data_IF_931694827335
#
_entry.id   IF_931694827335
#
_cell.length_a   1.000
_cell.length_b   1.000
_cell.length_c   1.000
_cell.angle_alpha   90.00
_cell.angle_beta   90.00
_cell.angle_gamma   90.00
#
_symmetry.space_group_name_H-M   'P 1'
#
loop_
_entity.id
_entity.type
_entity.pdbx_description
1 polymer ?
#
# COMPACT_ATOMS: atom_id res chain seq x y z
N UNK A 1 18.64 -20.35 -25.04
CA UNK A 1 19.32 -21.22 -23.96
C UNK A 1 19.39 -20.24 -22.87
N UNK A 2 19.25 -21.08 -21.61
CA UNK A 2 19.37 -20.89 -20.07
C UNK A 2 20.05 -19.60 -19.86
N UNK A 3 21.11 -19.28 -20.68
CA UNK A 3 22.53 -18.53 -20.20
C UNK A 3 22.06 -16.64 -20.72
N UNK A 4 21.53 -16.67 -21.66
CA UNK A 4 20.58 -15.28 -21.66
C UNK A 4 19.44 -14.70 -20.15
N UNK A 5 19.04 -15.60 -19.68
CA UNK A 5 18.24 -14.87 -18.51
C UNK A 5 18.54 -14.97 -17.48
N UNK A 6 20.34 -14.89 -17.21
CA UNK A 6 20.95 -15.35 -15.94
C UNK A 6 21.75 -13.72 -15.65
N UNK A 7 20.63 -12.91 -16.25
CA UNK A 7 21.39 -11.53 -16.23
C UNK A 7 21.63 -11.00 -14.92
N UNK A 8 22.76 -9.88 -14.26
CA UNK A 8 22.30 -9.46 -12.91
C UNK A 8 21.79 -7.83 -13.39
N UNK A 9 21.67 -7.13 -12.65
CA UNK A 9 21.18 -5.81 -12.78
C UNK A 9 21.97 -4.91 -11.38
N UNK A 10 22.29 -3.89 -12.01
CA UNK A 10 23.13 -2.50 -11.20
C UNK A 10 21.63 -1.41 -11.34
N UNK A 11 21.74 -1.26 -9.92
CA UNK A 11 20.87 -0.18 -10.20
C UNK A 11 21.14 0.91 -9.50
N UNK A 12 20.91 2.54 -9.98
CA UNK A 12 21.29 3.71 -8.93
C UNK A 12 20.41 4.61 -8.81
N UNK A 13 20.01 5.57 -7.67
CA UNK A 13 19.30 6.80 -7.63
C UNK A 13 20.06 7.60 -6.69
N UNK A 14 20.39 8.50 -7.75
CA UNK A 14 20.97 9.95 -7.10
C UNK A 14 19.73 11.42 -6.73
N UNK A 15 19.76 11.56 -5.52
CA UNK A 15 18.71 12.98 -5.74
C UNK A 15 19.18 13.92 -5.26
N UNK A 16 19.06 15.22 -5.44
CA UNK A 16 19.37 16.35 -4.64
C UNK A 16 18.27 17.19 -4.70
N UNK A 17 18.18 17.97 -3.54
CA UNK A 17 16.57 18.55 -3.14
C UNK A 17 17.23 19.85 -1.92
N UNK A 18 16.48 20.93 -2.73
CA UNK A 18 16.40 22.20 -1.79
C UNK A 18 14.92 22.38 -1.28
N UNK A 19 14.30 22.55 -0.51
CA UNK A 19 12.71 23.52 -0.33
C UNK A 19 12.99 24.44 0.64
N UNK A 20 12.02 25.90 0.07
CA UNK A 20 11.48 26.59 1.30
C UNK A 20 10.08 26.31 2.20
N UNK A 21 10.06 26.47 2.72
CA UNK A 21 8.82 26.43 3.95
C UNK A 21 8.56 27.91 4.31
N UNK A 22 6.77 28.35 4.68
CA UNK A 22 6.84 29.05 5.32
C UNK A 22 5.23 28.80 6.60
N UNK A 23 5.64 28.70 7.29
CA UNK A 23 4.26 28.35 8.75
C UNK A 23 4.29 29.92 9.47
N UNK A 24 2.91 29.50 9.90
CA UNK A 24 2.63 31.17 10.01
C UNK A 24 1.00 31.03 10.98
N UNK A 25 0.61 31.51 11.91
CA UNK A 25 -0.66 31.93 12.39
C UNK A 25 -1.07 33.24 11.35
N UNK A 26 -1.92 32.46 10.78
CA UNK A 26 -2.58 33.68 9.72
C UNK A 26 -3.83 34.77 10.51
N UNK A 27 -4.45 33.76 11.51
CA UNK A 27 -5.32 34.67 12.65
C UNK A 27 -5.45 33.73 13.73
N UNK A 28 -5.92 34.28 15.06
CA UNK A 28 -6.21 33.30 16.35
C UNK A 28 -6.65 31.63 15.50
N UNK A 29 -6.58 30.94 15.67
CA UNK A 29 -6.66 29.67 15.76
C UNK A 29 -6.79 29.13 14.62
N UNK A 30 -6.03 30.05 13.31
CA UNK A 30 -5.97 29.78 11.78
C UNK A 30 -4.75 29.89 11.56
N UNK A 31 -4.08 28.58 11.41
CA UNK A 31 -2.66 28.68 10.44
C UNK A 31 -2.20 27.92 9.73
N UNK A 32 -1.18 28.43 8.72
CA UNK A 32 -0.91 28.19 7.33
C UNK A 32 -0.10 27.67 7.19
N UNK A 33 0.78 26.83 5.99
CA UNK A 33 1.88 26.24 5.76
C UNK A 33 1.55 26.23 4.44
N UNK A 34 2.84 26.91 3.68
CA UNK A 34 3.24 27.05 2.23
C UNK A 34 4.66 26.60 2.21
N UNK A 35 5.12 25.69 1.00
CA UNK A 35 5.90 25.33 0.88
C UNK A 35 6.42 24.99 -0.55
N UNK A 36 7.91 24.98 -1.13
CA UNK A 36 8.02 24.71 -2.57
C UNK A 36 9.29 23.95 -2.39
N UNK A 37 9.46 22.79 -2.60
CA UNK A 37 10.74 21.85 -2.75
C UNK A 37 11.14 21.54 -4.79
N UNK A 38 12.36 22.29 -4.44
CA UNK A 38 12.82 21.97 -5.83
C UNK A 38 13.67 20.34 -5.95
N UNK A 39 13.31 19.69 -7.03
CA UNK A 39 14.41 17.91 -6.91
C UNK A 39 14.70 17.71 -8.09
N UNK A 40 16.32 17.44 -8.31
CA UNK A 40 16.77 17.11 -9.41
C UNK A 40 17.17 15.52 -8.94
N UNK A 41 16.79 14.38 -9.97
CA UNK A 41 16.99 13.12 -9.83
C UNK A 41 17.72 12.40 -10.91
N UNK A 42 19.14 11.40 -11.29
CA UNK A 42 19.38 10.71 -11.41
C UNK A 42 19.28 9.72 -11.49
N UNK A 43 18.33 8.72 -12.50
CA UNK A 43 18.01 7.50 -11.94
C UNK A 43 19.17 6.70 -12.89
N UNK A 44 19.59 5.60 -12.82
CA UNK A 44 20.21 4.26 -13.97
C UNK A 44 20.07 2.43 -14.01
N UNK A 45 19.83 2.18 -14.82
CA UNK A 45 19.68 1.02 -14.82
C UNK A 45 20.88 0.07 -15.74
N UNK A 46 21.40 -0.82 -15.83
CA UNK A 46 22.02 -1.45 -16.13
C UNK A 46 21.87 -3.03 -15.62
N UNK A 47 21.86 -3.60 -17.02
CA UNK A 47 21.81 -5.31 -16.90
C UNK A 47 23.03 -5.76 -17.18
N UNK A 48 23.82 -6.65 -16.12
CA UNK A 48 25.05 -7.21 -16.62
C UNK A 48 25.08 -8.98 -17.14
N UNK A 49 26.02 -9.21 -17.33
CA UNK A 49 26.16 -10.34 -17.74
C UNK A 49 26.93 -11.29 -16.38
N UNK A 50 26.02 -12.47 -16.23
CA UNK A 50 26.69 -12.92 -14.74
C UNK A 50 28.32 -13.40 -14.76
N UNK A 51 28.44 -14.02 -15.84
CA UNK A 51 29.37 -14.35 -16.54
C UNK A 51 30.35 -13.70 -16.95
N UNK A 52 29.92 -12.19 -17.39
CA UNK A 52 31.27 -11.82 -17.75
C UNK A 52 31.19 -9.84 -17.04
N UNK A 53 30.83 -10.20 -15.87
CA UNK A 53 30.58 -9.17 -15.27
C UNK A 53 31.32 -7.54 -15.34
N UNK A 54 32.64 -7.23 -16.10
CA UNK A 54 33.44 -6.97 -16.69
C UNK A 54 33.41 -6.41 -18.28
N UNK A 55 32.54 -7.25 -18.98
CA UNK A 55 31.93 -6.98 -20.54
C UNK A 55 31.17 -5.52 -20.11
N UNK A 56 30.78 -4.46 -21.76
CA UNK A 56 30.34 -4.36 -21.65
C UNK A 56 28.55 -4.61 -21.04
N UNK A 57 27.60 -3.84 -20.27
CA UNK A 57 26.28 -3.79 -20.15
C UNK A 57 25.49 -4.43 -21.69
N UNK A 58 25.15 -5.79 -21.03
CA UNK A 58 23.48 -6.17 -22.12
C UNK A 58 22.68 -4.74 -22.26
N UNK A 59 22.15 -4.22 -21.57
CA UNK A 59 21.23 -3.13 -21.80
C UNK A 59 21.82 -1.76 -20.38
N UNK A 60 21.53 -0.81 -21.03
CA UNK A 60 22.24 0.62 -20.02
C UNK A 60 20.86 1.95 -20.25
N UNK A 61 20.31 2.31 -19.43
CA UNK A 61 19.61 3.26 -19.11
C UNK A 61 19.84 4.66 -18.28
N UNK A 62 20.09 5.69 -18.39
CA UNK A 62 20.59 6.73 -17.26
C UNK A 62 18.98 7.90 -17.48
N UNK A 63 18.37 7.93 -16.76
CA UNK A 63 17.28 9.33 -17.15
C UNK A 63 17.63 10.37 -15.86
N UNK A 64 17.75 11.43 -16.39
CA UNK A 64 17.95 12.79 -15.45
C UNK A 64 16.59 13.58 -15.42
N UNK A 65 15.64 13.83 -14.26
CA UNK A 65 14.83 14.53 -14.17
C UNK A 65 14.39 15.36 -13.13
N UNK A 66 13.59 16.71 -13.30
CA UNK A 66 13.57 17.53 -12.19
C UNK A 66 12.26 18.19 -11.97
N UNK A 67 11.87 18.20 -10.92
CA UNK A 67 10.65 18.14 -10.06
C UNK A 67 10.54 19.78 -9.34
N UNK A 68 9.57 20.01 -9.38
CA UNK A 68 8.72 21.94 -8.50
C UNK A 68 7.78 21.13 -8.10
N UNK A 69 8.13 21.05 -6.63
CA UNK A 69 6.50 20.19 -5.77
C UNK A 69 6.35 21.45 -4.88
N UNK A 70 4.89 21.90 -4.86
CA UNK A 70 4.26 22.58 -4.75
C UNK A 70 3.44 22.14 -3.17
N UNK A 71 3.55 22.38 -1.98
CA UNK A 71 2.71 21.96 -0.91
C UNK A 71 1.86 23.45 -0.14
N UNK A 72 0.88 23.00 0.18
CA UNK A 72 -0.03 23.92 1.19
C UNK A 72 -1.11 23.07 2.20
N UNK A 73 -1.03 24.07 3.68
CA UNK A 73 -1.63 23.43 4.06
C UNK A 73 -2.67 24.27 4.82
N UNK A 74 -3.67 24.10 5.29
CA UNK A 74 -4.94 25.34 6.18
C UNK A 74 -5.11 24.33 7.59
N UNK A 75 -5.12 25.01 8.88
CA UNK A 75 -5.61 24.19 9.87
C UNK A 75 -5.93 25.02 10.87
N UNK A 76 -7.39 25.33 10.92
CA UNK A 76 -8.57 25.95 11.99
C UNK A 76 -8.79 25.53 13.12
N UNK A 77 -8.06 25.65 14.08
CA UNK A 77 -8.86 25.16 15.43
C UNK A 77 -10.07 25.79 15.73
N UNK A 78 -10.89 25.59 15.45
CA UNK A 78 -12.45 26.18 15.67
C UNK A 78 -13.17 26.03 17.09
N UNK A 79 -12.66 24.78 17.85
CA UNK A 79 -13.02 24.70 19.04
C UNK A 79 -11.53 24.14 19.55
N UNK A 80 -11.39 24.31 21.21
CA UNK A 80 -10.17 23.41 21.89
C UNK A 80 -10.07 21.96 21.39
N UNK A 81 -10.63 21.36 21.24
CA UNK A 81 -10.36 20.30 20.86
C UNK A 81 -10.85 19.04 19.31
N UNK A 82 -11.17 20.12 18.45
CA UNK A 82 -11.60 20.47 17.50
C UNK A 82 -10.95 20.89 16.07
N UNK A 83 -10.59 20.46 15.22
CA UNK A 83 -10.50 21.35 14.15
C UNK A 83 -10.63 20.75 12.38
N UNK A 84 -10.17 21.51 11.75
CA UNK A 84 -10.27 20.79 10.20
C UNK A 84 -8.97 21.78 9.94
N UNK A 85 -8.50 20.57 8.56
CA UNK A 85 -7.36 20.75 7.93
C UNK A 85 -7.74 20.64 6.59
N UNK A 86 -7.32 21.27 5.79
CA UNK A 86 -7.01 21.28 4.23
C UNK A 86 -5.59 20.99 4.04
N UNK A 87 -5.46 20.50 2.67
CA UNK A 87 -3.72 20.19 2.00
C UNK A 87 -4.48 19.86 0.56
N UNK A 88 -3.14 20.82 0.38
CA UNK A 88 -2.83 20.30 -1.62
C UNK A 88 -1.65 20.03 -1.59
N UNK A 89 -1.18 19.52 -2.23
CA UNK A 89 0.53 18.94 -2.64
C UNK A 89 0.50 18.32 -4.15
N UNK A 90 1.49 18.76 -4.45
CA UNK A 90 2.08 17.58 -5.65
C UNK A 90 3.71 16.99 -4.90
N UNK A 91 3.16 15.68 -5.43
CA UNK A 91 4.17 14.17 -5.10
C UNK A 91 4.30 13.97 -6.44
N UNK A 92 5.53 13.23 -6.46
CA UNK A 92 6.16 11.96 -7.27
C UNK A 92 6.44 10.65 -6.65
N UNK A 93 6.25 9.72 -7.63
CA UNK A 93 6.26 8.37 -7.17
C UNK A 93 7.16 7.67 -8.58
N UNK A 94 8.14 7.11 -7.87
CA UNK A 94 9.45 6.56 -9.05
C UNK A 94 9.11 5.12 -8.84
N UNK A 95 9.35 4.43 -10.33
CA UNK A 95 9.27 2.60 -10.57
C UNK A 95 10.06 2.40 -9.30
N UNK A 96 10.28 1.10 -9.06
CA UNK A 96 11.08 0.18 -7.90
C UNK A 96 12.25 0.09 -9.36
N UNK A 97 13.31 -0.17 -8.94
CA UNK A 97 14.47 -0.91 -9.71
C UNK A 97 13.94 -2.25 -9.89
N UNK A 98 13.53 -3.18 -9.92
CA UNK A 98 13.02 -4.33 -10.19
C UNK A 98 11.80 -4.01 -11.25
N UNK A 99 10.90 -2.91 -10.89
CA UNK A 99 10.13 -2.53 -12.47
C UNK A 99 11.06 -1.87 -13.67
N UNK A 100 11.86 -1.60 -13.49
CA UNK A 100 12.83 -0.98 -14.38
C UNK A 100 13.76 -2.11 -15.04
N UNK A 101 14.53 -3.01 -14.20
CA UNK A 101 15.25 -3.53 -14.53
C UNK A 101 14.75 -4.69 -15.85
N UNK A 102 15.10 -4.84 -16.74
CA UNK A 102 14.70 -5.90 -18.12
C UNK A 102 14.94 -7.06 -17.93
N UNK A 103 15.43 -7.83 -16.87
CA UNK A 103 16.14 -8.85 -16.36
C UNK A 103 14.59 -9.53 -16.20
N UNK A 104 14.59 -10.94 -16.53
CA UNK A 104 13.98 -11.67 -15.96
C UNK A 104 14.29 -12.45 -14.43
N UNK A 105 13.11 -12.72 -13.59
CA UNK A 105 12.80 -13.62 -12.46
C UNK A 105 11.97 -13.76 -12.55
N UNK A 106 11.64 -14.95 -11.10
CA UNK A 106 10.44 -15.78 -10.68
C UNK A 106 10.49 -14.93 -9.35
N UNK A 107 8.86 -14.51 -9.57
CA UNK A 107 8.29 -14.40 -8.42
C UNK A 107 7.89 -15.38 -7.30
N UNK A 108 8.61 -15.91 -6.52
CA UNK A 108 8.12 -17.17 -5.46
C UNK A 108 6.77 -17.29 -4.59
N UNK A 109 6.35 -15.96 -4.39
CA UNK A 109 4.80 -16.09 -4.12
C UNK A 109 3.70 -16.20 -5.15
N UNK A 110 3.92 -15.12 -6.49
CA UNK A 110 2.79 -15.51 -7.73
C UNK A 110 3.19 -16.97 -8.57
N UNK A 111 4.35 -17.32 -8.58
CA UNK A 111 5.49 -17.97 -9.83
C UNK A 111 5.30 -17.83 -10.79
N UNK A 112 5.43 -16.20 -10.88
CA UNK A 112 5.20 -15.54 -12.31
C UNK A 112 6.51 -15.39 -12.65
N UNK A 113 6.51 -15.25 -14.03
CA UNK A 113 8.42 -14.77 -14.51
C UNK A 113 7.83 -13.30 -15.06
N UNK A 114 8.90 -12.39 -13.94
CA UNK A 114 8.64 -11.20 -13.77
C UNK A 114 10.21 -10.77 -14.40
N UNK A 115 9.12 -9.72 -15.77
CA UNK A 115 10.45 -8.61 -16.41
C UNK A 115 10.20 -7.30 -16.44
N UNK A 116 11.47 -6.74 -15.94
CA UNK A 116 10.88 -5.11 -15.63
C UNK A 116 10.85 -4.63 -16.82
N UNK A 117 10.53 -3.27 -17.03
CA UNK A 117 10.26 -2.29 -18.28
C UNK A 117 11.51 -0.78 -17.90
N UNK A 118 11.93 -1.03 -18.55
CA UNK A 118 13.10 0.03 -18.75
C UNK A 118 12.93 1.47 -19.18
N UNK A 119 11.41 1.64 -19.78
CA UNK A 119 10.97 2.79 -20.31
C UNK A 119 9.87 3.24 -19.43
N UNK A 120 10.29 2.70 -18.05
CA UNK A 120 8.82 3.53 -17.19
C UNK A 120 9.17 4.75 -16.91
N UNK A 121 8.21 5.70 -16.81
CA UNK A 121 8.46 7.03 -16.36
C UNK A 121 7.90 7.18 -15.19
N UNK A 122 8.09 8.16 -14.31
CA UNK A 122 7.70 8.65 -12.85
C UNK A 122 6.25 9.20 -12.78
N UNK A 123 5.23 8.57 -12.17
CA UNK A 123 4.27 8.77 -11.47
C UNK A 123 4.07 10.59 -11.03
N UNK A 124 3.00 11.24 -11.44
CA UNK A 124 3.03 12.77 -11.17
C UNK A 124 2.21 12.62 -10.22
N UNK A 125 1.44 13.19 -8.97
CA UNK A 125 0.57 13.55 -7.95
C UNK A 125 0.11 14.25 -7.67
N UNK A 126 -1.19 15.10 -7.80
CA UNK A 126 -1.53 16.06 -7.31
C UNK A 126 -2.69 15.49 -6.59
N UNK A 127 -2.50 16.25 -5.04
CA UNK A 127 -3.14 15.72 -3.76
C UNK A 127 -3.89 17.11 -3.06
N UNK A 128 -5.07 16.24 -3.06
CA UNK A 128 -6.03 17.47 -2.37
C UNK A 128 -6.82 16.24 -1.46
N UNK A 129 -6.60 16.75 0.42
CA UNK A 129 -7.32 16.13 1.30
C UNK A 129 -8.11 17.37 2.05
N UNK A 130 -9.08 16.70 2.91
CA UNK A 130 -10.07 17.76 4.04
C UNK A 130 -9.90 16.77 5.28
N UNK A 131 -10.00 16.80 6.56
CA UNK A 131 -10.00 16.06 7.57
C UNK A 131 -10.63 16.87 8.58
N UNK A 132 -11.42 16.93 9.29
CA UNK A 132 -11.66 16.79 10.43
C UNK A 132 -11.38 16.15 11.72
N UNK A 133 -10.93 16.41 12.75
CA UNK A 133 -10.50 16.11 13.67
C UNK A 133 -11.12 16.20 15.24
N UNK A 134 -11.50 15.46 16.41
CA UNK A 134 -11.85 15.77 17.48
C UNK A 134 -11.20 14.68 18.58
N UNK A 135 -10.69 15.48 19.68
CA UNK A 135 -9.93 15.09 20.63
C UNK A 135 -10.66 15.22 21.79
N UNK A 136 -11.10 13.82 22.51
CA UNK A 136 -11.82 13.57 23.35
C UNK A 136 -10.72 14.03 24.65
N UNK A 137 -9.53 13.17 24.29
CA UNK A 137 -8.57 13.46 25.74
C UNK A 137 -7.13 12.74 24.66
N UNK A 138 -6.26 12.69 25.45
CA UNK A 138 -4.70 12.63 25.42
C UNK A 138 -4.58 11.08 24.43
N UNK A 139 -4.46 10.95 23.48
CA UNK A 139 -4.79 9.68 22.49
C UNK A 139 -6.19 9.29 22.31
N UNK A 140 -7.27 9.82 22.43
CA UNK A 140 -8.79 9.11 21.98
C UNK A 140 -8.82 9.96 20.98
N UNK A 141 -9.81 9.87 20.35
CA UNK A 141 -10.05 10.47 18.77
C UNK A 141 -10.88 10.42 18.31
N UNK A 142 -11.76 10.91 17.33
CA UNK A 142 -12.37 10.64 16.37
C UNK A 142 -12.22 11.22 15.04
N UNK A 143 -11.95 11.20 13.83
CA UNK A 143 -11.43 11.51 12.69
C UNK A 143 -12.37 11.41 11.60
N UNK A 144 -12.73 11.87 10.30
CA UNK A 144 -13.19 11.97 9.19
C UNK A 144 -12.52 12.68 8.67
N UNK A 145 -11.89 12.05 6.85
CA UNK A 145 -10.95 12.91 6.21
C UNK A 145 -11.95 12.02 5.05
N UNK A 146 -12.05 13.46 3.80
CA UNK A 146 -11.60 12.74 2.30
C UNK A 146 -10.77 13.36 1.68
N UNK A 147 -10.16 12.37 0.89
CA UNK A 147 -9.45 13.15 -0.31
C UNK A 147 -9.52 12.68 -1.80
N UNK A 148 -8.68 13.39 -2.85
CA UNK A 148 -8.42 13.19 -4.27
C UNK A 148 -7.35 13.48 -4.84
N UNK A 149 -6.98 12.18 -5.32
CA UNK A 149 -5.59 12.13 -6.47
C UNK A 149 -5.59 12.21 -7.49
N UNK A 150 -5.57 13.09 -8.37
CA UNK A 150 -5.53 12.86 -9.86
C UNK A 150 -3.51 12.09 -10.09
N UNK A 151 -3.72 11.23 -10.69
CA UNK A 151 -2.28 10.57 -11.23
C UNK A 151 -2.04 10.71 -12.45
N UNK A 152 -0.35 11.37 -12.96
CA UNK A 152 -0.49 11.25 -14.50
C UNK A 152 0.83 9.71 -14.02
N UNK A 153 0.55 9.19 -15.27
CA UNK A 153 1.40 7.77 -15.52
C UNK A 153 1.86 6.96 -14.67
N UNK A 154 0.53 6.71 -13.73
CA UNK A 154 0.36 5.55 -12.57
C UNK A 154 1.21 4.59 -13.18
N UNK A 155 1.62 3.32 -12.42
CA UNK A 155 2.44 2.40 -13.11
C UNK A 155 1.61 1.47 -13.43
N UNK A 156 1.22 0.28 -13.87
CA UNK A 156 0.37 -0.89 -13.76
C UNK A 156 1.40 -2.20 -14.33
N UNK A 157 0.75 -3.19 -13.85
CA UNK A 157 1.45 -4.50 -13.77
C UNK A 157 0.73 -5.25 -15.39
N UNK A 158 1.17 -5.57 -16.14
CA UNK A 158 0.23 -6.87 -17.14
C UNK A 158 0.94 -8.20 -17.09
N UNK A 159 -0.33 -8.92 -17.27
CA UNK A 159 0.33 -10.54 -17.11
C UNK A 159 -0.31 -10.75 -18.42
N UNK A 160 0.86 -11.52 -18.96
CA UNK A 160 0.61 -12.69 -20.29
C UNK A 160 0.83 -14.10 -19.83
N UNK A 161 -0.68 -14.60 -20.13
CA UNK A 161 0.00 -16.26 -20.35
C UNK A 161 0.57 -16.62 -21.90
N UNK A 162 1.65 -16.85 -21.33
CA UNK A 162 2.60 -17.85 -22.37
C UNK A 162 1.85 -18.88 -22.72
N UNK A 163 3.02 -19.41 -23.78
CA UNK A 163 2.04 -20.76 -24.51
C UNK A 163 2.84 -21.75 -23.99
N UNK A 164 3.38 -21.99 -23.38
CA UNK A 164 4.10 -22.91 -21.96
C UNK A 164 2.84 -22.70 -20.79
N UNK A 165 1.75 -22.12 -20.67
CA UNK A 165 0.78 -21.98 -19.73
C UNK A 165 1.26 -21.13 -18.21
N UNK A 166 2.44 -21.17 -18.59
CA UNK A 166 3.34 -19.96 -17.65
C UNK A 166 2.85 -18.20 -17.55
N UNK A 167 2.45 -17.95 -16.68
CA UNK A 167 2.52 -16.22 -16.50
C UNK A 167 3.58 -16.04 -16.27
N UNK A 168 3.51 -14.63 -17.36
CA UNK A 168 4.66 -13.52 -17.28
C UNK A 168 3.94 -12.44 -17.06
N UNK A 169 4.93 -11.36 -16.09
CA UNK A 169 4.38 -10.08 -15.75
C UNK A 169 5.42 -9.14 -16.12
N UNK A 170 4.77 -8.11 -16.64
CA UNK A 170 5.90 -6.69 -16.91
C UNK A 170 4.99 -5.54 -16.76
N UNK A 171 5.73 -4.62 -16.59
CA UNK A 171 5.02 -2.68 -16.43
C UNK A 171 4.83 -1.78 -16.92
N UNK A 172 4.09 -1.01 -16.91
CA UNK A 172 4.03 -0.19 -18.02
C UNK A 172 3.25 1.26 -17.33
N UNK A 173 3.47 2.37 -17.77
CA UNK A 173 2.56 3.42 -17.03
C UNK A 173 1.47 3.64 -18.31
N UNK A 174 0.24 3.41 -17.31
CA UNK A 174 -1.36 3.61 -18.19
C UNK A 174 -1.40 5.48 -17.85
N UNK A 175 -2.23 5.98 -18.73
CA UNK A 175 -2.36 7.58 -19.25
C UNK A 175 -2.01 8.13 -17.75
N UNK A 176 -3.75 8.10 -17.27
CA UNK A 176 -3.30 8.75 -16.15
C UNK A 176 -4.49 7.89 -15.68
N UNK A 177 -5.18 8.77 -14.05
CA UNK A 177 -6.10 8.12 -13.20
C UNK A 177 -6.43 9.49 -12.17
N UNK A 178 -7.64 9.00 -11.52
CA UNK A 178 -8.49 9.22 -10.55
C UNK A 178 -8.10 8.45 -9.31
N UNK A 179 -8.11 8.73 -8.17
CA UNK A 179 -8.75 7.93 -6.93
C UNK A 179 -9.08 8.94 -5.60
N UNK A 180 -9.80 8.79 -5.47
CA UNK A 180 -11.05 9.35 -4.22
C UNK A 180 -11.52 8.67 -3.14
N UNK A 181 -11.76 9.14 -1.95
CA UNK A 181 -12.69 8.48 -1.16
C UNK A 181 -12.41 9.00 0.25
N UNK A 182 -12.69 8.33 1.30
CA UNK A 182 -13.08 8.74 3.12
C UNK A 182 -12.71 7.74 3.70
N UNK A 183 -11.86 8.55 4.84
CA UNK A 183 -11.35 7.79 5.87
C UNK A 183 -12.18 8.00 7.03
N UNK A 184 -12.48 7.24 8.41
CA UNK A 184 -13.03 7.60 9.44
C UNK A 184 -12.10 6.63 10.48
N UNK A 185 -11.43 7.78 11.77
CA UNK A 185 -10.78 6.65 12.60
C UNK A 185 -11.34 6.94 14.06
N UNK A 186 -11.70 5.74 14.55
CA UNK A 186 -12.20 6.25 16.54
C UNK A 186 -11.25 5.48 17.02
N UNK A 187 -10.61 6.15 17.96
CA UNK A 187 -9.87 5.76 19.53
C UNK A 187 -10.56 6.02 20.83
N UNK A 188 -11.16 4.79 21.05
CA UNK A 188 -11.63 5.54 22.66
C UNK A 188 -11.26 4.59 23.71
N UNK A 189 -11.00 4.75 24.89
CA UNK A 189 -11.01 3.72 26.14
C UNK A 189 -12.31 4.21 27.28
N UNK A 190 -12.80 2.98 27.48
CA UNK A 190 -14.16 3.37 28.45
C UNK A 190 -13.62 2.60 29.79
N UNK A 191 -14.43 3.42 30.47
CA UNK A 191 -14.34 2.45 32.33
C UNK A 191 -15.95 2.33 32.33
N UNK A 192 -16.06 0.85 32.41
CA UNK A 192 -17.58 0.85 32.75
C UNK A 192 -17.83 0.02 34.30
N UNK A 193 -18.92 0.46 34.23
CA UNK A 193 -19.41 0.38 35.92
C UNK A 193 -20.64 -0.27 35.73
N UNK A 194 -20.50 -1.47 35.85
CA UNK A 194 -21.48 -2.70 35.83
C UNK A 194 -22.14 -3.20 36.71
N UNK A 195 -21.17 -3.21 37.99
CA UNK A 195 -21.24 -3.36 39.21
C UNK A 195 -20.69 -5.08 39.18
N UNK A 196 -20.15 -5.29 38.11
CA UNK A 196 -19.43 -6.51 37.87
C UNK A 196 -17.58 -6.48 38.40
N UNK A 197 -16.95 -6.57 39.05
CA UNK A 197 -15.74 -6.34 39.51
C UNK A 197 -14.51 -7.16 38.02
N UNK A 198 -15.15 -7.84 37.37
CA UNK A 198 -14.58 -8.24 36.20
C UNK A 198 -14.45 -7.55 35.17
N UNK A 199 -15.62 -6.69 35.05
CA UNK A 199 -15.70 -5.26 33.97
C UNK A 199 -15.24 -4.15 34.22
N UNK A 200 -15.83 -3.59 35.48
CA UNK A 200 -15.16 -3.12 36.01
C UNK A 200 -13.96 -1.90 36.42
N UNK A 201 -13.15 -3.37 36.70
CA UNK A 201 -11.46 -2.72 37.05
C UNK A 201 -10.92 -3.21 35.85
N UNK A 202 -11.54 -2.79 34.45
CA UNK A 202 -10.64 -2.82 33.41
C UNK A 202 -11.01 -1.45 32.38
N UNK A 203 -10.18 -0.78 32.21
CA UNK A 203 -9.79 -0.05 31.08
C UNK A 203 -10.55 -0.81 29.58
N UNK A 204 -11.62 -0.20 28.96
CA UNK A 204 -11.94 -0.88 27.62
C UNK A 204 -11.64 -0.57 26.68
N UNK A 205 -10.89 -1.00 25.36
CA UNK A 205 -10.61 0.15 24.21
C UNK A 205 -11.06 -0.53 22.94
N UNK A 206 -11.40 0.40 22.26
CA UNK A 206 -12.04 0.63 21.13
C UNK A 206 -11.09 1.39 20.24
N UNK A 207 -11.01 0.70 19.25
CA UNK A 207 -9.95 1.29 18.04
C UNK A 207 -10.73 0.67 16.75
N UNK A 208 -11.40 1.84 15.95
CA UNK A 208 -11.68 1.51 14.49
C UNK A 208 -10.86 2.63 13.44
N UNK A 209 -10.22 1.54 12.65
CA UNK A 209 -9.87 2.74 11.50
C UNK A 209 -10.92 1.85 9.58
N UNK A 210 -11.44 2.80 9.46
CA UNK A 210 -12.02 2.33 7.84
C UNK A 210 -11.63 3.36 6.92
N UNK A 211 -11.34 2.31 5.63
CA UNK A 211 -11.20 3.38 4.26
C UNK A 211 -11.72 3.03 3.37
N UNK A 212 -12.97 4.10 2.99
CA UNK A 212 -13.43 3.60 1.60
C UNK A 212 -12.51 5.04 0.25
N UNK A 213 -12.04 3.61 -0.79
CA UNK A 213 -11.23 4.02 -1.56
C UNK A 213 -11.52 3.99 -2.73
N UNK A 214 -12.33 4.50 -4.29
CA UNK A 214 -12.10 4.18 -5.35
C UNK A 214 -11.64 4.72 -6.21
N UNK A 215 -11.20 4.32 -7.94
CA UNK A 215 -10.51 4.77 -8.43
C UNK A 215 -11.11 4.36 -9.75
N UNK A 216 -10.15 5.05 -10.73
CA UNK A 216 -10.76 5.39 -12.50
C UNK A 216 -9.65 5.17 -13.01
N UNK A 217 -9.02 4.58 -13.84
CA UNK A 217 -8.32 4.63 -15.60
C UNK A 217 -8.77 5.81 -16.18
N UNK A 218 -8.19 6.81 -16.51
CA UNK A 218 -8.57 7.54 -17.81
C UNK A 218 -7.40 7.50 -19.28
N UNK A 219 -8.58 6.71 -19.72
CA UNK A 219 -7.93 6.31 -20.98
C UNK A 219 -8.65 6.77 -22.47
N UNK A 220 -8.03 7.86 -23.23
CA UNK A 220 -8.59 8.26 -24.29
C UNK A 220 -8.55 7.87 -25.48
N UNK A 221 -8.76 8.03 -26.29
CA UNK A 221 -8.76 7.86 -28.38
C UNK A 221 -7.20 8.35 -28.61
N UNK A 222 -6.24 7.66 -28.88
CA UNK A 222 -5.21 7.91 -29.35
C UNK A 222 -4.09 7.95 -28.10
N UNK A 223 -4.38 7.77 -27.15
CA UNK A 223 -3.32 7.01 -26.01
C UNK A 223 -2.55 5.78 -25.93
N UNK A 224 -1.05 6.07 -26.13
CA UNK A 224 0.20 5.02 -26.28
C UNK A 224 0.36 4.58 -24.73
N UNK A 225 0.87 3.08 -24.78
CA UNK A 225 1.54 2.61 -23.85
C UNK A 225 3.00 2.25 -24.17
N UNK A 226 4.03 2.44 -23.47
CA UNK A 226 5.14 1.05 -23.70
C UNK A 226 5.80 0.47 -22.64
N UNK A 227 5.57 -1.02 -23.99
CA UNK A 227 6.20 -2.04 -22.96
C UNK A 227 6.71 -2.71 -24.02
N UNK A 228 7.50 -3.49 -22.66
CA UNK A 228 8.48 -4.50 -23.45
C UNK A 228 8.51 -5.97 -22.69
N UNK A 229 8.11 -6.66 -23.79
CA UNK A 229 7.80 -8.06 -23.03
C UNK A 229 9.00 -9.12 -23.84
N UNK A 230 9.91 -8.51 -24.87
CA UNK A 230 10.72 -9.67 -25.56
C UNK A 230 11.98 -8.67 -25.43
N UNK A 231 12.43 -7.68 -24.84
CA UNK A 231 13.54 -7.27 -24.76
C UNK A 231 13.63 -5.93 -26.49
N UNK A 232 12.45 -5.91 -26.89
CA UNK A 232 12.26 -4.80 -27.83
C UNK A 232 10.61 -3.75 -27.54
N UNK A 233 11.09 -2.61 -27.02
CA UNK A 233 9.91 -1.89 -26.63
C UNK A 233 9.10 -1.88 -27.92
N UNK A 234 7.70 -1.71 -27.23
CA UNK A 234 6.58 -1.30 -28.76
C UNK A 234 5.67 -0.60 -28.08
N UNK A 235 4.82 0.44 -28.91
CA UNK A 235 3.97 1.42 -28.24
C UNK A 235 2.73 0.65 -28.53
N UNK A 236 2.03 0.12 -28.31
CA UNK A 236 0.50 -0.27 -28.48
C UNK A 236 0.05 1.02 -28.30
N UNK A 237 -2.04 1.03 -29.10
CA UNK A 237 -2.73 1.79 -28.35
C UNK A 237 -3.05 1.18 -26.71
N UNK A 238 -2.97 2.33 -25.94
CA UNK A 238 -3.43 1.66 -24.67
C UNK A 238 -5.08 1.41 -24.72
N UNK A 239 -6.18 1.32 -25.39
CA UNK A 239 -7.40 0.81 -25.51
C UNK A 239 -7.30 -0.67 -25.80
N UNK A 240 -6.41 -1.08 -26.07
CA UNK A 240 -5.87 -2.48 -26.70
C UNK A 240 -5.93 -3.15 -25.31
N UNK A 241 -5.44 -2.56 -24.17
CA UNK A 241 -5.02 -2.96 -22.89
C UNK A 241 -6.14 -2.96 -22.10
N UNK A 242 -6.57 -1.30 -22.28
CA UNK A 242 -7.21 -0.60 -20.62
C UNK A 242 -8.38 -0.17 -21.22
N UNK A 243 -9.41 -0.49 -19.94
CA UNK A 243 -10.72 0.03 -20.90
C UNK A 243 -11.07 1.34 -19.43
N UNK A 244 -11.34 2.51 -19.91
CA UNK A 244 -11.62 3.96 -19.62
C UNK A 244 -12.44 3.67 -18.10
N UNK A 245 -12.39 3.88 -17.26
CA UNK A 245 -13.04 3.63 -15.32
C UNK A 245 -13.02 2.27 -14.91
N UNK A 246 -11.82 1.79 -15.40
CA UNK A 246 -11.64 0.66 -14.79
C UNK A 246 -10.31 1.02 -13.73
N UNK A 247 -10.68 0.25 -12.11
CA UNK A 247 -10.21 0.79 -10.72
C UNK A 247 -8.59 0.00 -11.21
N UNK A 248 -7.87 1.01 -10.19
CA UNK A 248 -6.09 0.62 -10.51
C UNK A 248 -6.00 -0.67 -9.64
N UNK A 249 -4.70 -0.93 -9.98
CA UNK A 249 -3.91 -2.44 -9.44
C UNK A 249 -3.86 -2.22 -8.23
N UNK A 250 -3.78 -2.91 -7.52
CA UNK A 250 -3.37 -3.13 -5.73
C UNK A 250 -4.24 -2.21 -4.95
N UNK A 251 -5.73 -1.64 -4.99
CA UNK A 251 -6.18 -0.79 -5.02
C UNK A 251 -7.54 -1.61 -4.52
N UNK A 252 -7.85 -1.82 -2.92
CA UNK A 252 -9.13 -2.40 -2.55
C UNK A 252 -10.10 -0.99 -1.98
N UNK A 253 -11.32 -1.39 -2.74
CA UNK A 253 -12.48 -0.35 -2.24
C UNK A 253 -12.59 -0.39 -0.56
N UNK A 254 -12.51 -1.08 0.02
CA UNK A 254 -12.59 -1.20 1.58
C UNK A 254 -11.56 -1.94 2.02
N UNK A 255 -11.14 -1.14 3.22
CA UNK A 255 -10.21 -1.65 4.07
C UNK A 255 -10.50 -1.09 5.45
N UNK A 256 -10.36 -2.40 6.46
CA UNK A 256 -10.71 -1.91 8.27
C UNK A 256 -10.42 -2.44 8.61
N UNK A 257 -10.07 -2.00 9.55
CA UNK A 257 -9.42 -2.43 11.05
C UNK A 257 -9.90 -2.25 12.42
N UNK A 258 -9.88 -3.60 13.37
CA UNK A 258 -11.15 -2.99 14.44
C UNK A 258 -10.39 -3.75 15.52
N UNK A 259 -9.77 -2.75 16.84
CA UNK A 259 -9.41 -3.34 17.41
C UNK A 259 -10.43 -3.19 18.69
N UNK A 260 -10.37 -4.61 19.48
CA UNK A 260 -11.11 -4.98 20.83
C UNK A 260 -9.93 -5.10 21.78
N UNK A 261 -10.12 -4.12 23.00
CA UNK A 261 -9.14 -4.83 24.16
C UNK A 261 -9.69 -4.03 25.63
N UNK A 262 -8.96 -4.93 26.12
CA UNK A 262 -9.18 -4.29 27.65
C UNK A 262 -7.37 -4.49 28.15
N UNK A 263 -7.42 -3.46 28.95
CA UNK A 263 -6.21 -3.56 29.93
C UNK A 263 -6.74 -3.43 31.73
N UNK A 264 -6.52 -4.27 32.35
CA UNK A 264 -6.26 -4.49 33.79
C UNK A 264 -4.94 -3.75 34.19
N UNK A 265 -4.95 -2.67 35.02
CA UNK A 265 -3.84 -2.48 35.26
C UNK A 265 -3.03 -3.36 36.75
N UNK A 266 -4.11 -3.08 38.06
CA UNK A 266 -3.34 -4.13 38.74
C UNK A 266 -3.57 -5.71 38.92
N UNK A 267 -4.39 -6.65 38.44
CA UNK A 267 -3.71 -7.82 37.38
C UNK A 267 -2.58 -7.34 36.67
N UNK A 268 -2.15 -6.49 36.17
CA UNK A 268 -1.27 -6.78 35.11
C UNK A 268 -1.13 -7.63 33.49
N UNK A 269 -2.63 -7.55 33.61
CA UNK A 269 -3.22 -8.36 32.28
C UNK A 269 -3.97 -7.54 31.25
N UNK A 270 -3.71 -7.68 29.78
CA UNK A 270 -4.48 -6.76 28.48
C UNK A 270 -5.02 -8.26 28.01
N UNK A 271 -5.71 -7.76 27.51
CA UNK A 271 -6.46 -8.80 25.50
C UNK A 271 -6.69 -7.35 24.56
N UNK A 272 -6.36 -8.15 23.55
CA UNK A 272 -6.47 -7.56 22.34
C UNK A 272 -6.87 -8.32 21.45
N UNK A 273 -8.27 -8.67 20.74
CA UNK A 273 -8.82 -8.84 19.29
C UNK A 273 -8.86 -7.71 18.32
N UNK A 274 -8.04 -8.21 17.04
CA UNK A 274 -7.96 -7.53 15.84
C UNK A 274 -8.90 -7.89 15.04
N UNK A 275 -9.50 -7.41 14.16
CA UNK A 275 -10.08 -8.06 12.96
C UNK A 275 -9.73 -6.80 12.17
N UNK A 276 -9.68 -7.33 10.84
CA UNK A 276 -8.89 -6.66 9.90
C UNK A 276 -9.81 -7.27 8.47
N UNK A 277 -9.98 -6.45 7.82
CA UNK A 277 -10.82 -6.44 6.41
C UNK A 277 -10.12 -5.99 5.17
N UNK A 278 -10.13 -6.78 3.76
CA UNK A 278 -9.30 -6.03 2.87
C UNK A 278 -9.84 -6.53 1.97
N UNK A 279 -11.21 -6.08 0.89
CA UNK A 279 -11.66 -6.11 0.13
C UNK A 279 -10.59 -6.73 -1.12
N UNK A 280 -11.59 -7.01 -2.37
CA UNK A 280 -10.95 -7.96 -3.68
C UNK A 280 -10.44 -6.27 -4.48
N UNK A 281 -9.06 -6.82 -4.97
CA UNK A 281 -8.65 -5.77 -5.43
C UNK A 281 -7.84 -6.80 -7.20
N UNK A 282 -7.74 -5.76 -8.21
CA UNK A 282 -6.99 -6.55 -9.37
C UNK A 282 -5.58 -6.40 -8.79
N UNK A 283 -4.67 -7.56 -9.18
CA UNK A 283 -3.52 -7.65 -9.09
C UNK A 283 -2.49 -7.41 -9.89
N UNK A 284 -3.05 -7.38 -11.36
CA UNK A 284 -2.55 -7.38 -12.46
C UNK A 284 -3.86 -7.38 -13.77
N UNK A 285 -3.12 -6.36 -14.88
CA UNK A 285 -4.25 -6.45 -15.96
C UNK A 285 -3.90 -7.74 -16.88
N UNK A 286 -4.81 -7.80 -17.48
CA UNK A 286 -4.81 -9.20 -18.41
C UNK A 286 -4.07 -8.68 -20.00
N UNK A 287 -3.55 -9.25 -20.88
CA UNK A 287 -2.79 -9.07 -21.94
C UNK A 287 -3.90 -8.57 -23.20
N UNK A 288 -5.32 -8.60 -22.64
CA UNK A 288 -6.18 -7.92 -23.28
C UNK A 288 -7.29 -7.46 -23.28
N UNK A 289 -8.36 -6.28 -23.28
CA UNK A 289 -9.68 -5.94 -22.70
C UNK A 289 -10.65 -7.31 -22.71
N UNK A 290 -10.42 -8.12 -23.72
CA UNK A 290 -11.22 -8.93 -23.50
C UNK A 290 -11.31 -10.85 -22.66
N UNK A 291 -10.20 -10.11 -21.87
CA UNK A 291 -9.63 -10.97 -21.23
C UNK A 291 -9.92 -10.83 -19.55
N UNK A 292 -10.30 -11.39 -18.42
CA UNK A 292 -10.56 -11.32 -17.41
C UNK A 292 -9.72 -10.59 -16.84
N UNK A 293 -9.48 -9.81 -15.63
CA UNK A 293 -7.70 -9.43 -14.91
C UNK A 293 -7.80 -10.19 -14.14
N UNK A 294 -6.56 -10.69 -13.30
CA UNK A 294 -6.17 -11.69 -11.92
C UNK A 294 -6.65 -10.38 -10.94
N UNK A 295 -7.26 -11.08 -10.10
CA UNK A 295 -8.13 -10.71 -8.74
C UNK A 295 -7.53 -11.39 -7.86
N UNK A 296 -7.39 -10.32 -6.91
CA UNK A 296 -6.44 -11.14 -5.35
C UNK A 296 -7.28 -10.48 -4.50
N UNK A 297 -7.37 -11.96 -3.30
CA UNK A 297 -9.05 -11.63 -2.63
C UNK A 297 -8.28 -11.92 -1.01
N UNK A 298 -7.85 -11.08 -0.36
CA UNK A 298 -7.50 -10.88 1.13
C UNK A 298 -8.40 -11.08 2.14
N UNK A 299 -9.45 -11.12 2.18
CA UNK A 299 -10.23 -11.43 2.76
C UNK A 299 -10.57 -10.91 4.58
N UNK A 300 -11.28 -11.35 5.53
CA UNK A 300 -11.12 -11.23 6.92
C UNK A 300 -10.07 -11.71 7.73
N UNK A 301 -9.10 -11.03 7.84
CA UNK A 301 -8.55 -11.99 9.13
C UNK A 301 -8.74 -11.53 10.60
N UNK A 302 -8.86 -12.33 11.77
CA UNK A 302 -9.25 -11.98 13.06
C UNK A 302 -7.47 -12.79 13.81
N UNK A 303 -7.26 -11.74 14.69
CA UNK A 303 -6.28 -12.39 15.19
C UNK A 303 -6.39 -12.01 16.99
N UNK A 304 -5.77 -12.63 18.01
CA UNK A 304 -6.21 -12.71 19.19
C UNK A 304 -4.80 -12.70 20.10
N UNK A 305 -4.44 -11.65 20.94
CA UNK A 305 -3.13 -11.42 21.78
C UNK A 305 -3.83 -11.36 23.01
N UNK A 306 -3.41 -12.02 24.27
CA UNK A 306 -3.74 -11.89 25.70
C UNK A 306 -2.20 -12.05 26.31
N UNK A 307 -1.74 -11.25 27.07
CA UNK A 307 -0.57 -11.03 28.11
C UNK A 307 -1.08 -10.82 29.67
N UNK A 308 -0.55 -11.39 30.32
CA UNK A 308 -0.63 -11.42 31.88
C UNK A 308 0.85 -10.98 32.69
N UNK A 309 0.76 -10.25 33.21
CA UNK A 309 1.86 -9.77 34.22
C UNK A 309 2.21 -10.69 35.66
N UNK A 310 2.69 -11.74 36.25
CA UNK A 310 2.53 -12.23 37.44
C UNK A 310 3.90 -11.95 38.30
N UNK A 311 4.21 -12.00 39.43
CA UNK A 311 5.12 -12.58 40.55
C UNK A 311 5.09 -13.93 40.92
N UNK A 312 6.49 -14.50 40.78
CA UNK A 312 6.77 -15.94 41.34
C UNK A 312 8.01 -15.50 42.20
N UNK A 313 8.31 -15.84 43.45
CA UNK A 313 9.29 -15.49 44.53
C UNK A 313 10.12 -13.94 44.58
N UNK A 314 9.28 -13.13 44.21
CA UNK A 314 9.96 -11.43 44.16
C UNK A 314 10.10 -11.40 42.93
N UNK A 315 9.96 -12.29 41.62
CA UNK A 315 10.39 -11.91 39.97
C UNK A 315 9.48 -11.80 39.57
N UNK A 316 9.33 -10.89 38.43
CA UNK A 316 8.13 -10.54 37.32
C UNK A 316 8.29 -11.36 36.52
N UNK A 317 7.30 -12.16 36.15
CA UNK A 317 7.04 -13.21 34.75
C UNK A 317 5.71 -12.23 34.02
N UNK A 318 5.87 -12.62 32.30
CA UNK A 318 5.17 -12.12 31.45
C UNK A 318 4.66 -13.20 30.91
N UNK A 319 3.48 -13.97 31.21
CA UNK A 319 2.95 -14.77 29.76
C UNK A 319 2.35 -14.01 28.96
N UNK A 320 2.54 -14.89 27.96
CA UNK A 320 1.53 -14.31 26.59
C UNK A 320 1.17 -15.66 25.82
N UNK A 321 -0.02 -15.30 25.42
CA UNK A 321 -0.71 -16.22 24.40
C UNK A 321 -0.80 -15.40 22.88
N UNK A 322 -0.71 -15.55 22.04
CA UNK A 322 -1.34 -15.34 20.55
C UNK A 322 -2.15 -16.26 19.85
N UNK A 323 -2.84 -16.13 18.83
CA UNK A 323 -3.66 -16.97 18.11
C UNK A 323 -3.68 -15.82 17.33
N UNK A 324 -3.29 -16.76 16.03
CA UNK A 324 -2.97 -15.73 14.21
C UNK A 324 -3.96 -16.09 13.19
N UNK A 325 -4.42 -15.63 12.66
CA UNK A 325 -5.13 -15.94 11.17
C UNK A 325 -6.36 -16.89 11.59
N UNK A 326 -7.40 -16.76 12.80
CA UNK A 326 -7.97 -17.55 12.96
C UNK A 326 -9.64 -17.69 12.09
N UNK A 327 -9.85 -16.77 11.52
CA UNK A 327 -10.53 -17.19 10.62
C UNK A 327 -10.46 -18.07 9.00
N UNK A 328 -8.72 -18.54 9.53
CA UNK A 328 -8.53 -19.51 8.37
C UNK A 328 -8.22 -18.87 7.16
N UNK A 329 -8.31 -17.49 6.94
CA UNK A 329 -8.10 -16.91 5.93
C UNK A 329 -6.96 -17.64 4.83
N UNK A 330 -7.04 -17.63 4.12
CA UNK A 330 -5.94 -18.43 2.80
C UNK A 330 -5.52 -16.88 1.66
N UNK A 331 -4.60 -16.90 1.01
CA UNK A 331 -3.93 -16.30 -0.22
C UNK A 331 -5.06 -16.87 -1.36
N UNK A 332 -5.51 -16.16 -1.86
CA UNK A 332 -6.63 -16.39 -3.11
C UNK A 332 -5.81 -15.06 -4.20
N UNK A 333 -5.46 -15.64 -5.64
CA UNK A 333 -5.75 -15.21 -6.61
C UNK A 333 -6.37 -16.33 -7.84
N UNK A 334 -7.31 -15.14 -8.64
CA UNK A 334 -8.18 -15.53 -9.86
C UNK A 334 -8.14 -14.59 -10.77
N UNK A 335 -8.57 -15.81 -11.97
CA UNK A 335 -9.76 -14.75 -12.96
C UNK A 335 -11.10 -15.11 -12.67
N UNK A 336 -11.83 -14.54 -13.53
CA UNK A 336 -13.50 -14.65 -13.72
C UNK A 336 -13.90 -14.34 -14.53
N UNK A 337 -14.83 -14.64 -15.60
CA UNK A 337 -15.46 -14.36 -16.32
C UNK A 337 -16.99 -15.55 -16.82
N UNK A 338 -17.81 -14.52 -16.81
CA UNK A 338 -18.95 -15.43 -17.07
C UNK A 338 -19.60 -16.77 -16.47
N UNK A 339 -19.51 -16.44 -14.76
CA UNK A 339 -19.92 -17.16 -13.97
C UNK A 339 -19.26 -18.05 -13.37
N UNK A 340 -18.31 -18.13 -14.11
CA UNK A 340 -16.74 -19.25 -13.94
C UNK A 340 -15.56 -18.40 -12.97
N UNK A 341 -15.30 -19.34 -12.06
CA UNK A 341 -13.60 -18.73 -11.78
C UNK A 341 -12.64 -19.41 -12.20
N UNK A 342 -11.38 -19.45 -12.42
CA UNK A 342 -10.21 -20.05 -12.74
C UNK A 342 -8.96 -19.63 -11.61
N UNK A 343 -8.37 -19.97 -10.43
CA UNK A 343 -7.24 -19.81 -9.31
C UNK A 343 -6.13 -19.97 -10.47
N UNK A 344 -5.61 -18.62 -10.16
CA UNK A 344 -4.10 -18.66 -10.48
C UNK A 344 -3.03 -18.77 -9.45
N UNK A 345 -3.55 -18.41 -8.67
CA UNK A 345 -2.39 -18.66 -7.64
C UNK A 345 -3.24 -19.19 -5.90
N UNK A 346 -3.14 -20.35 -5.62
CA UNK A 346 -4.01 -20.29 -4.01
C UNK A 346 -3.52 -21.21 -2.98
N UNK A 347 -2.56 -20.81 -1.88
CA UNK A 347 -1.93 -21.14 -1.12
C UNK A 347 -2.71 -21.21 0.41
N UNK A 348 -2.52 -22.44 1.43
CA UNK A 348 -3.40 -21.77 3.14
C UNK A 348 -1.87 -21.43 3.79
N UNK A 349 -2.64 -20.01 4.05
CA UNK A 349 -2.04 -19.53 5.27
C UNK A 349 -1.48 -20.55 6.52
N UNK A 350 -3.24 -21.14 6.67
CA UNK A 350 -2.25 -21.24 7.88
C UNK A 350 -3.17 -20.51 9.53
N UNK A 351 -3.44 -21.29 10.43
CA UNK A 351 -3.72 -20.34 11.79
C UNK A 351 -2.42 -21.06 12.36
N UNK A 352 -2.25 -20.21 13.67
CA UNK A 352 -0.99 -19.90 14.24
C UNK A 352 -1.40 -19.46 15.69
N UNK A 353 -0.80 -20.48 16.50
CA UNK A 353 -1.01 -20.24 18.06
C UNK A 353 0.61 -20.26 18.51
N UNK A 354 0.49 -19.66 19.56
CA UNK A 354 2.14 -19.21 20.14
C UNK A 354 2.02 -19.04 21.49
N UNK A 355 2.59 -19.60 22.73
CA UNK A 355 2.65 -19.58 24.28
C UNK A 355 4.00 -18.71 24.64
N UNK A 356 3.84 -17.65 24.93
CA UNK A 356 5.51 -16.90 25.54
C UNK A 356 5.53 -17.04 26.94
N UNK A 357 6.78 -17.01 27.69
CA UNK A 357 6.76 -16.62 29.08
C UNK A 357 8.51 -16.17 28.93
N UNK A 358 8.24 -14.74 29.49
CA UNK A 358 9.41 -14.06 29.60
C UNK A 358 9.39 -13.65 31.22
N UNK A 359 10.86 -13.89 31.49
CA UNK A 359 11.10 -13.22 32.81
C UNK A 359 12.02 -12.07 33.17
N UNK A 360 12.11 -10.98 33.86
CA UNK A 360 12.98 -9.93 34.46
C UNK A 360 13.92 -9.96 35.47
N UNK A 361 15.24 -10.09 35.12
CA UNK A 361 15.88 -10.52 36.42
C UNK A 361 16.59 -9.37 36.46
#
# INVERSE_FOLDING_TARGET
>A
SLTGDAAMYDAGLEVAAAYVQVDSEIRPLLRGSIGLRYETADLSVKTLDIFAPTAAPIFSRSVSKDYLLPAATLTWNFAEDQQLRFGLSQTIGRPQFRELAPQRYRDTETDRILSGNPYLEDTTFVNVDARYEHYFSKGQYFTLGAFYKNMEKPVEALAVLGSDGAFRQTFYNAPAADIYGGEVEFKKLFELETGTGWVDNRRWLVSLNYTYTTSQLNVSDGDTITLDITGVPTTPTARDYLTGGEKLQGQSDHLANLQLGFENDEAGSQATLLVTYTSERVSARSSSVDLPDLVQRPGIRVDFVYRRNFEIQGREFTGSFEARNLTGTDAEEYQAAGGKRFDTNSFDIGQSFSLGLSARF
#
